data_IF_336981108193
#
_entry.id   IF_336981108193
#
_cell.length_a   1.000
_cell.length_b   1.000
_cell.length_c   1.000
_cell.angle_alpha   90.00
_cell.angle_beta   90.00
_cell.angle_gamma   90.00
#
_symmetry.space_group_name_H-M   'P 1'
#
loop_
_entity.id
_entity.type
_entity.pdbx_description
1 polymer ?
#
# COMPACT_ATOMS: atom_id res chain seq x y z
N UNK A 1 25.61 -3.40 -5.83
CA UNK A 1 24.51 -2.84 -6.16
C UNK A 1 23.14 -3.36 -5.64
N UNK A 2 22.35 -2.56 -5.16
CA UNK A 2 21.02 -2.91 -5.20
C UNK A 2 20.22 -3.96 -6.20
N UNK A 3 19.94 -5.07 -6.24
CA UNK A 3 18.88 -5.40 -7.39
C UNK A 3 17.65 -5.32 -7.32
N UNK A 4 17.32 -4.79 -8.39
CA UNK A 4 15.68 -4.31 -8.27
C UNK A 4 14.36 -4.97 -7.36
N UNK A 5 13.55 -3.94 -6.46
CA UNK A 5 12.76 -5.39 -6.22
C UNK A 5 11.71 -4.44 -5.89
N UNK A 6 10.06 -4.93 -5.68
CA UNK A 6 9.00 -3.91 -5.61
C UNK A 6 8.80 -4.58 -3.90
N UNK A 7 7.57 -3.81 -3.53
CA UNK A 7 7.51 -3.54 -2.16
C UNK A 7 5.89 -4.37 -1.85
N UNK A 8 5.66 -5.73 -1.98
CA UNK A 8 4.44 -7.03 -1.84
C UNK A 8 3.77 -6.95 -0.63
N UNK A 9 2.34 -6.31 -0.80
CA UNK A 9 1.18 -6.88 0.46
C UNK A 9 1.29 -8.41 0.53
N UNK A 10 1.93 -8.86 1.69
CA UNK A 10 1.84 -10.50 1.78
C UNK A 10 0.66 -11.02 1.00
N UNK A 11 -0.53 -10.54 2.15
CA UNK A 11 -1.70 -11.13 2.09
C UNK A 11 -2.74 -10.83 0.92
N UNK A 12 -2.27 -10.19 -0.19
CA UNK A 12 -3.06 -9.75 -1.33
C UNK A 12 -2.22 -10.14 -2.66
N UNK A 13 -1.24 -9.86 -2.38
CA UNK A 13 -0.05 -9.96 -3.43
C UNK A 13 0.09 -8.19 -4.69
N UNK A 14 -0.56 -7.59 -3.83
CA UNK A 14 -0.63 -6.48 -4.39
C UNK A 14 0.73 -5.46 -3.81
N UNK A 15 1.48 -4.72 -4.38
CA UNK A 15 2.58 -4.41 -4.90
C UNK A 15 2.28 -2.76 -4.46
N UNK A 16 2.96 -1.87 -3.16
CA UNK A 16 2.76 -0.59 -3.14
C UNK A 16 2.83 -0.05 -4.43
N UNK A 17 2.43 1.02 -4.91
CA UNK A 17 2.84 2.36 -5.87
C UNK A 17 2.58 3.45 -5.51
N UNK A 18 2.90 4.60 -6.34
CA UNK A 18 2.57 6.08 -6.41
C UNK A 18 1.43 5.68 -6.19
N UNK A 19 0.06 6.71 -5.39
CA UNK A 19 -1.14 6.87 -5.39
C UNK A 19 -1.89 7.32 -7.01
N UNK A 20 -2.38 6.36 -7.53
CA UNK A 20 -3.15 6.80 -8.92
C UNK A 20 -4.57 5.99 -8.17
N UNK A 21 -5.56 6.59 -7.53
CA UNK A 21 -6.53 6.13 -6.56
C UNK A 21 -6.78 5.06 -5.43
N UNK A 22 -5.09 4.43 -5.78
CA UNK A 22 -5.16 3.38 -4.55
C UNK A 22 -3.11 3.49 -4.41
N UNK A 23 -3.06 3.36 -3.28
CA UNK A 23 -1.32 2.70 -2.68
C UNK A 23 -1.30 1.28 -3.49
N UNK A 24 -1.96 1.03 -3.33
CA UNK A 24 -2.00 -1.06 -3.83
C UNK A 24 -2.19 -0.93 -4.82
N UNK A 25 -1.47 -2.03 -6.19
CA UNK A 25 -2.16 -2.22 -7.12
C UNK A 25 -1.06 -3.16 -8.13
N UNK A 26 -1.35 -3.78 -9.10
CA UNK A 26 -0.39 -5.29 -9.45
C UNK A 26 0.51 -5.20 -10.22
N UNK A 27 0.93 -3.85 -10.57
CA UNK A 27 2.49 -3.49 -11.16
C UNK A 27 3.66 -2.66 -9.90
N UNK A 28 2.93 -2.13 -9.05
CA UNK A 28 3.57 -1.93 -8.30
C UNK A 28 4.71 -1.05 -9.02
N UNK A 29 5.56 0.22 -7.79
CA UNK A 29 6.29 0.78 -7.78
C UNK A 29 7.94 -0.17 -7.43
N UNK A 30 9.08 -0.33 -8.65
CA UNK A 30 10.34 -0.26 -8.55
C UNK A 30 10.90 0.34 -7.79
N UNK A 31 12.07 0.07 -6.63
CA UNK A 31 12.77 0.04 -6.09
C UNK A 31 14.13 0.07 -6.66
N UNK A 32 14.99 1.32 -7.03
CA UNK A 32 16.66 0.45 -7.27
C UNK A 32 17.47 0.30 -6.27
N UNK A 33 17.07 0.98 -4.75
CA UNK A 33 17.88 1.82 -3.88
C UNK A 33 16.97 1.51 -2.75
N UNK A 34 17.46 1.46 -1.32
CA UNK A 34 16.86 1.60 0.33
C UNK A 34 15.80 2.16 0.48
N UNK A 35 15.09 3.19 -0.40
CA UNK A 35 14.40 4.08 0.01
C UNK A 35 13.01 3.88 -0.43
N UNK A 36 12.44 2.73 0.50
CA UNK A 36 11.15 2.08 0.17
C UNK A 36 9.80 2.78 1.72
N UNK A 37 8.58 2.25 1.27
CA UNK A 37 7.95 2.28 1.89
C UNK A 37 8.39 1.90 3.73
N UNK A 38 9.33 0.74 3.30
CA UNK A 38 9.17 -0.46 4.21
C UNK A 38 10.73 0.50 5.59
N UNK A 39 11.43 1.45 4.71
CA UNK A 39 12.82 1.96 5.07
C UNK A 39 12.36 3.86 5.34
N UNK A 40 11.66 3.85 4.90
CA UNK A 40 11.36 5.68 5.00
C UNK A 40 10.21 5.62 6.52
N UNK A 41 10.31 7.03 7.13
CA UNK A 41 9.69 6.84 8.21
C UNK A 41 9.95 6.19 9.18
N UNK A 42 11.24 5.91 9.70
CA UNK A 42 11.82 4.73 10.40
C UNK A 42 10.95 4.27 11.98
N UNK A 43 10.28 6.15 12.73
CA UNK A 43 9.64 5.71 14.13
C UNK A 43 8.00 5.14 13.53
N UNK A 44 7.51 5.02 12.30
CA UNK A 44 6.29 4.78 12.16
C UNK A 44 6.86 2.74 11.80
N UNK A 45 5.92 2.02 12.32
CA UNK A 45 5.93 0.79 12.24
C UNK A 45 4.45 0.10 11.31
N UNK A 46 4.26 1.01 10.38
CA UNK A 46 3.25 0.65 9.08
C UNK A 46 3.56 1.51 8.26
N UNK A 47 3.08 1.57 7.13
CA UNK A 47 2.51 1.92 5.59
C UNK A 47 1.01 2.58 6.08
N UNK A 48 1.44 3.99 5.57
CA UNK A 48 0.49 4.52 5.08
C UNK A 48 -0.43 3.86 3.92
N UNK A 49 -1.62 3.41 3.47
CA UNK A 49 -2.56 3.25 2.25
C UNK A 49 -3.87 4.22 2.12
N UNK A 50 -4.02 4.88 0.96
CA UNK A 50 -4.95 5.32 0.88
C UNK A 50 -5.80 4.27 -0.52
N UNK A 51 -6.98 4.48 0.07
CA UNK A 51 -8.04 3.75 -2.10
C UNK A 51 -9.11 4.65 -1.74
N UNK A 52 -9.08 4.80 -3.14
CA UNK A 52 -10.45 5.41 -3.67
C UNK A 52 -11.81 3.82 -3.83
N UNK A 53 -12.69 4.35 -3.42
CA UNK A 53 -13.97 3.45 -3.30
C UNK A 53 -14.20 2.67 -4.64
N UNK A 54 -14.22 3.92 -5.94
CA UNK A 54 -14.51 3.41 -7.03
C UNK A 54 -13.56 2.62 -7.99
N UNK A 55 -12.54 2.34 -7.16
CA UNK A 55 -11.18 1.44 -7.77
C UNK A 55 -11.49 -0.13 -7.58
N UNK A 56 -11.19 -1.25 -8.95
CA UNK A 56 -11.10 -2.04 -8.24
C UNK A 56 -9.75 -2.54 -7.26
N UNK A 57 -9.04 -2.02 -6.79
CA UNK A 57 -8.18 -2.31 -5.94
C UNK A 57 -8.85 -2.23 -4.43
N UNK A 58 -10.21 -1.40 -4.05
CA UNK A 58 -10.77 -1.19 -2.82
C UNK A 58 -12.14 -2.05 -3.27
N UNK A 59 -12.29 -2.82 -3.94
CA UNK A 59 -13.66 -4.11 -4.18
C UNK A 59 -12.60 -5.55 -3.45
N UNK A 60 -11.40 -5.16 -4.24
CA UNK A 60 -10.26 -6.79 -3.78
C UNK A 60 -9.95 -6.23 -2.48
N UNK A 61 -9.67 -5.47 -1.60
CA UNK A 61 -8.64 -5.04 -0.85
C UNK A 61 -9.62 -5.00 0.64
N UNK A 62 -10.75 -4.09 0.63
CA UNK A 62 -11.35 -3.25 1.82
C UNK A 62 -11.52 -4.47 3.06
N UNK A 63 -11.91 -5.79 2.57
CA UNK A 63 -12.24 -6.75 3.44
C UNK A 63 -11.07 -6.90 4.42
N UNK A 64 -9.78 -7.13 3.70
CA UNK A 64 -8.87 -7.54 4.03
C UNK A 64 -7.99 -6.65 5.12
N UNK A 65 -8.35 -5.22 4.54
CA UNK A 65 -7.93 -4.05 5.13
C UNK A 65 -8.35 -3.37 6.58
N UNK A 66 -9.78 -3.68 6.52
CA UNK A 66 -10.88 -3.20 6.85
C UNK A 66 -10.36 -2.89 8.61
N UNK A 67 -9.24 -3.88 9.42
CA UNK A 67 -9.03 -4.27 10.54
C UNK A 67 -7.70 -3.32 10.39
N UNK A 68 -7.41 -2.93 9.94
CA UNK A 68 -6.16 -1.67 9.60
C UNK A 68 -6.93 -0.40 9.12
N UNK A 69 -8.18 -0.05 9.06
CA UNK A 69 -9.03 1.18 8.58
C UNK A 69 -8.90 1.90 9.78
N UNK A 70 -8.46 3.59 9.41
CA UNK A 70 -8.07 4.06 10.32
C UNK A 70 -8.68 6.08 9.94
N UNK A 71 -9.73 5.66 8.99
CA UNK A 71 -10.57 6.92 8.28
C UNK A 71 -11.04 7.03 6.96
N UNK A 72 -12.51 7.46 6.94
CA UNK A 72 -12.77 7.05 5.89
C UNK A 72 -13.47 8.80 5.23
N UNK A 73 -13.37 8.95 4.07
CA UNK A 73 -13.21 10.22 3.34
C UNK A 73 -14.63 9.52 2.22
N UNK A 74 -15.90 9.68 2.95
CA UNK A 74 -17.28 9.49 2.12
C UNK A 74 -17.41 10.53 1.86
N UNK A 75 -17.64 12.00 2.15
CA UNK A 75 -17.78 13.04 1.38
C UNK A 75 -16.86 13.64 0.32
N UNK A 76 -15.67 14.03 0.69
CA UNK A 76 -14.54 14.49 -0.20
C UNK A 76 -15.04 13.74 -1.63
N UNK A 77 -14.47 14.38 -3.04
CA UNK A 77 -14.88 14.07 -4.37
C UNK A 77 -14.26 12.53 -4.48
N UNK A 78 -13.34 12.29 -3.92
CA UNK A 78 -12.29 11.28 -4.27
C UNK A 78 -13.26 9.42 -3.70
N UNK A 79 -13.69 9.61 -2.23
CA UNK A 79 -14.67 8.81 -1.54
C UNK A 79 -13.37 7.62 -1.35
N UNK A 80 -12.81 8.21 -0.33
CA UNK A 80 -11.94 6.87 -0.14
C UNK A 80 -11.37 6.60 1.45
N UNK A 81 -10.85 5.16 1.58
CA UNK A 81 -10.33 4.89 3.33
C UNK A 81 -9.35 5.16 3.07
N UNK A 82 -8.46 5.21 3.99
CA UNK A 82 -7.56 4.94 4.67
C UNK A 82 -7.10 4.23 5.60
N UNK A 83 -5.87 3.51 5.66
CA UNK A 83 -5.31 2.07 6.42
C UNK A 83 -3.89 2.71 6.95
N UNK A 84 -3.82 1.91 8.15
CA UNK A 84 -1.89 1.79 8.69
C UNK A 84 -1.78 0.43 8.89
N UNK A 85 -1.43 -0.29 7.80
CA UNK A 85 -0.70 -1.32 7.87
C UNK A 85 0.12 -1.55 7.86
N UNK A 86 0.67 -2.61 9.00
CA UNK A 86 1.60 -3.12 9.18
C UNK A 86 3.14 -3.18 8.05
N UNK A 87 4.06 -2.59 8.95
CA UNK A 87 5.41 -2.89 7.49
C UNK A 87 5.84 -4.24 7.66
N UNK A 88 5.34 -5.44 8.62
CA UNK A 88 5.41 -6.43 8.35
C UNK A 88 4.62 -7.39 7.31
N UNK A 89 3.70 -6.77 7.38
CA UNK A 89 2.66 -7.38 6.25
C UNK A 89 3.23 -7.22 4.91
N UNK A 90 4.52 -6.47 4.61
CA UNK A 90 4.89 -6.61 3.73
C UNK A 90 6.55 -7.13 3.40
N UNK A 91 6.93 -7.57 2.25
CA UNK A 91 8.08 -7.72 1.79
C UNK A 91 8.27 -6.97 0.89
N UNK A 92 10.17 -7.58 0.43
CA UNK A 92 10.32 -7.39 -0.73
C UNK A 92 10.48 -8.08 -1.94
N UNK A 93 9.71 -7.94 -2.97
CA UNK A 93 9.85 -9.56 -3.93
C UNK A 93 11.20 -8.70 -4.98
N UNK A 94 12.30 -9.11 -5.28
CA UNK A 94 13.16 -8.83 -5.88
C UNK A 94 13.01 -9.44 -7.85
N UNK A 95 13.43 -8.41 -8.37
CA UNK A 95 12.86 -8.86 -10.18
C UNK A 95 14.36 -8.99 -10.76
#
# INVERSE_FOLDING_TARGET
MTKPYRIRHKASGYFYQRYNGSNLGKSGKVYMNNQSPLTMCDNEKFIRIQIRHNTLAYKALRDMLSKYAIGKDDEGEWHSTSYRVPKSEFEKEEL
#
